data_IF_147199368165
#
_entry.id   IF_147199368165
#
_cell.length_a   1.000
_cell.length_b   1.000
_cell.length_c   1.000
_cell.angle_alpha   90.00
_cell.angle_beta   90.00
_cell.angle_gamma   90.00
#
_symmetry.space_group_name_H-M   'P 1'
#
loop_
_entity.id
_entity.type
_entity.pdbx_description
1 polymer ?
#
# COMPACT_ATOMS: atom_id res chain seq x y z
N UNK A 1 19.13 -27.08 -15.73
CA UNK A 1 18.37 -26.24 -16.93
C UNK A 1 16.91 -27.07 -17.76
N UNK A 2 16.35 -27.92 -16.59
CA UNK A 2 14.60 -28.91 -16.75
C UNK A 2 14.42 -27.54 -16.35
N UNK A 3 14.50 -26.89 -15.09
CA UNK A 3 13.84 -26.16 -14.71
C UNK A 3 13.16 -24.67 -15.42
N UNK A 4 13.89 -24.00 -15.87
CA UNK A 4 13.76 -22.96 -16.73
C UNK A 4 12.97 -23.35 -17.80
N UNK A 5 12.64 -24.51 -18.40
CA UNK A 5 11.91 -25.07 -19.24
C UNK A 5 10.29 -25.83 -19.01
N UNK A 6 10.32 -25.50 -17.77
CA UNK A 6 8.68 -26.34 -17.17
C UNK A 6 8.61 -24.62 -16.98
N UNK A 7 7.29 -24.81 -17.81
CA UNK A 7 5.81 -23.75 -17.87
C UNK A 7 5.68 -23.63 -16.54
N UNK A 8 5.46 -22.30 -15.47
CA UNK A 8 4.91 -21.88 -14.52
C UNK A 8 3.56 -21.73 -14.64
N UNK A 9 2.10 -22.47 -13.67
CA UNK A 9 1.47 -22.21 -13.53
C UNK A 9 0.46 -21.91 -12.05
N UNK A 10 1.67 -21.72 -11.39
CA UNK A 10 0.96 -21.14 -9.64
C UNK A 10 1.21 -19.75 -10.19
N UNK A 11 -0.15 -19.09 -9.28
CA UNK A 11 -0.47 -18.15 -9.53
C UNK A 11 1.13 -17.44 -8.58
N UNK A 12 0.96 -16.14 -8.60
CA UNK A 12 2.12 -15.23 -7.38
C UNK A 12 1.64 -14.98 -6.54
N UNK A 13 2.43 -15.44 -5.06
CA UNK A 13 2.13 -15.12 -3.76
C UNK A 13 2.71 -13.77 -3.54
N UNK A 14 2.11 -13.07 -3.13
CA UNK A 14 2.28 -11.60 -2.59
C UNK A 14 1.62 -11.36 -1.01
N UNK A 15 2.41 -10.91 -0.40
CA UNK A 15 2.45 -10.62 0.92
C UNK A 15 1.95 -8.78 1.39
N UNK A 16 0.84 -8.09 0.99
CA UNK A 16 1.05 -7.16 1.25
C UNK A 16 0.34 -6.25 2.93
N UNK A 17 0.88 -6.43 3.22
CA UNK A 17 0.33 -5.87 4.72
C UNK A 17 -0.13 -4.20 4.80
N UNK A 18 0.49 -3.46 3.80
CA UNK A 18 -0.59 -1.79 3.68
C UNK A 18 -2.17 -2.14 3.10
N UNK A 19 -2.32 -3.64 1.96
CA UNK A 19 -3.28 -3.47 1.14
C UNK A 19 -4.38 -4.29 2.72
N UNK A 20 -3.97 -5.15 3.33
CA UNK A 20 -4.62 -5.68 4.35
C UNK A 20 -4.99 -4.80 5.32
N UNK A 21 -4.29 -3.20 6.07
CA UNK A 21 -4.65 -2.84 6.64
C UNK A 21 -5.95 -2.05 5.97
N UNK A 22 -5.35 -1.37 4.63
CA UNK A 22 -6.57 -0.82 4.21
C UNK A 22 -7.85 -1.82 4.22
N UNK A 23 -7.77 -2.84 3.76
CA UNK A 23 -8.89 -3.75 4.14
C UNK A 23 -9.90 -3.90 4.90
N UNK A 24 -9.22 -3.39 6.46
CA UNK A 24 -9.53 -3.30 7.91
C UNK A 24 -9.72 -1.85 8.26
N UNK A 25 -9.87 -1.00 6.89
CA UNK A 25 -9.73 0.58 7.35
C UNK A 25 -11.32 1.12 7.46
N UNK A 26 -11.96 0.51 8.22
CA UNK A 26 -13.44 0.42 8.63
C UNK A 26 -13.06 1.04 10.25
N UNK A 27 -12.20 0.81 10.74
CA UNK A 27 -11.74 0.77 12.22
C UNK A 27 -10.80 1.92 11.95
N UNK A 28 -10.35 2.44 11.20
CA UNK A 28 -9.65 3.62 11.33
C UNK A 28 -10.42 5.08 11.05
N UNK A 29 -10.25 6.12 11.28
CA UNK A 29 -10.89 7.58 10.40
C UNK A 29 -10.42 7.91 9.33
N UNK A 30 -11.34 8.64 8.52
CA UNK A 30 -10.45 9.08 7.16
C UNK A 30 -9.30 9.32 7.18
N UNK A 31 -9.06 10.39 8.10
CA UNK A 31 -7.42 10.70 7.94
C UNK A 31 -6.41 9.95 8.24
N UNK A 32 -6.40 9.11 9.60
CA UNK A 32 -5.72 7.98 9.79
C UNK A 32 -5.57 6.91 8.19
N UNK A 33 -6.36 6.57 7.59
CA UNK A 33 -6.43 6.08 6.21
C UNK A 33 -5.91 6.99 5.17
N UNK A 34 -5.86 8.01 5.15
CA UNK A 34 -5.18 9.19 4.25
C UNK A 34 -4.00 9.03 4.66
N UNK A 35 -3.27 9.15 6.10
CA UNK A 35 -2.10 9.63 6.42
C UNK A 35 -1.44 7.98 5.98
N UNK A 36 -2.16 6.98 5.89
CA UNK A 36 -1.41 5.45 5.65
C UNK A 36 -1.47 5.44 4.59
N UNK A 37 -1.85 5.78 3.46
CA UNK A 37 -2.13 6.17 1.82
C UNK A 37 -0.84 6.46 1.86
N UNK A 38 -0.64 8.17 1.99
CA UNK A 38 0.55 9.23 1.76
C UNK A 38 1.38 8.51 2.16
N UNK A 39 1.96 7.55 3.46
CA UNK A 39 3.12 6.92 3.16
C UNK A 39 3.38 5.95 2.69
N UNK A 40 2.69 4.68 2.19
CA UNK A 40 2.64 4.06 1.03
C UNK A 40 2.81 4.71 -0.22
N UNK A 41 2.51 5.74 -0.71
CA UNK A 41 2.63 6.37 -2.18
C UNK A 41 4.44 6.52 -2.64
N UNK A 42 4.52 7.30 -0.83
CA UNK A 42 5.81 7.75 -0.62
C UNK A 42 7.14 5.92 -0.92
N UNK A 43 6.29 4.89 -0.10
CA UNK A 43 7.71 3.90 -0.17
C UNK A 43 7.35 3.66 -2.25
N UNK A 44 6.04 3.78 -2.58
CA UNK A 44 6.00 3.17 -4.18
C UNK A 44 6.79 3.82 -5.20
N UNK A 45 6.91 5.52 -4.63
CA UNK A 45 7.64 5.83 -5.75
C UNK A 45 9.45 6.17 -5.34
N UNK A 46 9.38 5.95 -4.14
CA UNK A 46 10.68 5.65 -4.45
C UNK A 46 11.14 4.31 -4.21
N UNK A 47 10.47 3.46 -4.16
CA UNK A 47 10.78 2.17 -5.39
C UNK A 47 10.47 2.14 -6.84
N UNK A 48 10.05 3.17 -7.53
CA UNK A 48 9.47 3.26 -8.97
C UNK A 48 10.72 4.07 -9.34
N UNK A 49 11.37 5.03 -8.64
CA UNK A 49 12.66 6.05 -8.57
C UNK A 49 13.90 5.11 -8.75
N UNK A 50 14.03 3.86 -7.59
CA UNK A 50 14.69 3.06 -8.01
C UNK A 50 15.40 2.21 -9.03
N UNK A 51 13.83 1.82 -9.63
CA UNK A 51 13.46 0.73 -10.79
C UNK A 51 13.97 1.65 -12.37
N UNK A 52 13.66 2.72 -12.49
CA UNK A 52 13.83 3.66 -13.30
C UNK A 52 15.32 3.92 -13.13
N UNK A 53 16.12 4.50 -12.45
CA UNK A 53 17.93 4.37 -12.61
C UNK A 53 18.22 3.05 -12.71
N UNK A 54 17.68 2.06 -12.23
CA UNK A 54 18.26 0.80 -12.78
C UNK A 54 17.86 0.58 -14.51
N UNK A 55 16.74 0.90 -15.07
CA UNK A 55 16.48 0.86 -16.55
C UNK A 55 17.50 1.86 -16.91
N UNK A 56 17.67 2.80 -16.58
CA UNK A 56 18.47 3.90 -16.96
C UNK A 56 20.08 3.33 -17.00
N UNK A 57 20.61 2.84 -16.37
CA UNK A 57 22.10 1.70 -15.95
C UNK A 57 21.72 0.63 -17.40
N UNK A 58 21.32 -0.09 -17.07
CA UNK A 58 20.63 -1.23 -18.14
C UNK A 58 20.55 -0.40 -19.84
N UNK A 59 20.51 0.96 -19.80
CA UNK A 59 20.58 1.07 -21.11
C UNK A 59 22.00 1.36 -21.89
N UNK A 60 22.70 1.36 -20.79
CA UNK A 60 24.23 1.63 -21.18
C UNK A 60 25.13 0.36 -21.34
N UNK A 61 24.00 -0.92 -21.73
CA UNK A 61 24.66 -2.30 -21.97
C UNK A 61 24.13 -2.97 -23.42
N UNK A 62 24.33 -3.57 -23.80
CA UNK A 62 24.15 -4.47 -25.07
C UNK A 62 22.61 -4.45 -25.00
N UNK A 63 21.94 -4.47 -25.80
CA UNK A 63 20.08 -4.53 -25.84
C UNK A 63 19.80 -6.25 -25.60
N UNK A 64 21.04 -7.21 -26.63
CA UNK A 64 20.78 -8.34 -26.70
C UNK A 64 21.03 -8.98 -25.35
N UNK A 65 22.14 -8.65 -24.70
CA UNK A 65 22.42 -9.24 -23.57
C UNK A 65 21.47 -9.07 -21.87
N UNK A 66 20.68 -7.77 -22.22
CA UNK A 66 19.56 -7.81 -21.36
C UNK A 66 18.65 -7.71 -21.62
N UNK A 67 18.09 -8.33 -22.50
CA UNK A 67 16.74 -8.08 -22.84
C UNK A 67 15.40 -8.98 -22.24
N UNK A 68 15.67 -9.84 -21.28
CA UNK A 68 14.87 -10.45 -20.19
C UNK A 68 15.22 -9.49 -18.78
N UNK A 69 16.16 -8.85 -18.54
CA UNK A 69 16.41 -8.35 -17.65
C UNK A 69 15.61 -7.35 -17.59
N UNK A 70 15.44 -6.27 -18.96
CA UNK A 70 14.91 -5.00 -18.90
C UNK A 70 12.91 -5.84 -19.07
N UNK A 71 13.04 -7.13 -19.58
CA UNK A 71 11.20 -7.61 -19.38
C UNK A 71 11.06 -7.66 -18.43
N UNK A 72 11.77 -7.89 -17.48
CA UNK A 72 11.43 -7.81 -15.95
C UNK A 72 11.22 -6.96 -15.13
N UNK A 73 12.05 -5.76 -15.40
CA UNK A 73 12.28 -4.77 -14.92
C UNK A 73 10.93 -3.71 -15.17
N UNK A 74 10.50 -3.68 -16.52
CA UNK A 74 9.33 -3.70 -16.91
C UNK A 74 7.96 -3.50 -16.52
N UNK A 75 8.13 -5.04 -15.78
CA UNK A 75 6.57 -5.73 -15.04
C UNK A 75 6.73 -4.56 -13.71
N UNK A 76 8.01 -4.53 -13.26
CA UNK A 76 8.31 -3.81 -11.48
C UNK A 76 7.71 -2.01 -11.65
N UNK A 77 8.41 -1.83 -13.18
CA UNK A 77 7.80 0.20 -12.99
C UNK A 77 6.64 0.06 -13.42
N UNK A 78 5.96 -0.82 -14.28
CA UNK A 78 4.39 -1.00 -14.60
C UNK A 78 3.18 -0.61 -13.37
N UNK A 79 4.16 -1.98 -12.48
CA UNK A 79 3.72 -2.61 -11.09
C UNK A 79 3.94 -1.46 -10.11
N UNK A 80 4.81 -0.44 -10.03
CA UNK A 80 4.96 0.54 -8.81
C UNK A 80 4.52 1.98 -9.24
N UNK A 81 3.96 2.17 -10.84
CA UNK A 81 3.21 3.00 -10.96
C UNK A 81 2.32 3.18 -11.04
N UNK A 82 1.42 1.84 -11.07
CA UNK A 82 0.00 1.50 -10.71
C UNK A 82 -0.35 1.47 -9.04
N UNK A 83 0.59 1.04 -8.11
CA UNK A 83 1.10 1.53 -6.93
C UNK A 83 0.45 2.53 -6.52
N UNK A 84 1.66 3.56 -7.16
CA UNK A 84 1.48 5.13 -6.90
C UNK A 84 0.57 5.68 -6.92
N UNK A 85 -0.33 5.43 -8.39
CA UNK A 85 -1.66 5.98 -8.72
C UNK A 85 -3.00 5.57 -7.74
N UNK A 86 -2.97 4.07 -7.29
CA UNK A 86 -3.36 3.67 -6.42
C UNK A 86 -3.59 4.64 -5.02
N UNK A 87 -2.56 4.40 -4.30
CA UNK A 87 -2.61 5.09 -2.96
C UNK A 87 -2.55 6.60 -3.12
N UNK A 88 -2.53 7.34 -4.32
CA UNK A 88 -2.27 8.39 -3.70
C UNK A 88 -3.75 9.17 -4.13
N UNK A 89 -4.26 8.06 -4.94
CA UNK A 89 -6.14 8.14 -5.47
C UNK A 89 -6.99 8.52 -3.38
N UNK A 90 -6.56 7.10 -2.63
CA UNK A 90 -6.51 6.92 -1.45
C UNK A 90 -6.35 8.11 -0.93
N UNK A 91 -5.14 8.63 -0.97
CA UNK A 91 -4.62 9.73 0.16
C UNK A 91 -5.17 10.89 0.27
N UNK A 92 -6.20 10.89 -1.61
CA UNK A 92 -6.86 12.18 -1.62
C UNK A 92 -8.49 12.27 -1.62
N UNK A 93 -9.31 10.87 -1.76
CA UNK A 93 -10.16 10.72 -1.05
C UNK A 93 -10.40 9.09 -0.94
N UNK A 94 -10.12 9.17 0.83
CA UNK A 94 -10.20 7.88 1.37
C UNK A 94 -11.82 7.12 1.43
N UNK A 95 -11.78 6.22 1.30
CA UNK A 95 -12.80 4.88 1.29
C UNK A 95 -13.71 5.67 2.59
N UNK A 96 -14.93 5.95 2.61
CA UNK A 96 -15.95 6.62 3.73
C UNK A 96 -16.72 4.80 4.10
N UNK A 97 -16.62 4.33 5.10
CA UNK A 97 -17.45 3.10 5.69
C UNK A 97 -18.85 4.20 5.73
N UNK A 98 -20.06 3.55 5.41
CA UNK A 98 -21.35 4.02 6.05
C UNK A 98 -21.36 2.73 6.99
N UNK A 99 -21.87 3.42 8.06
CA UNK A 99 -22.25 2.28 9.51
C UNK A 99 -22.91 1.11 8.60
N UNK A 100 -23.21 0.37 9.33
CA UNK A 100 -23.73 -1.21 9.06
C UNK A 100 -24.62 -0.24 9.37
N UNK A 101 -26.21 -0.78 8.23
CA UNK A 101 -27.48 -0.43 9.02
C UNK A 101 -27.81 -1.02 10.12
N UNK A 102 -27.69 -1.64 11.05
CA UNK A 102 -27.52 -2.38 12.33
C UNK A 102 -26.76 -2.10 13.03
N UNK A 103 -25.95 -0.96 13.03
CA UNK A 103 -24.90 -0.71 14.31
C UNK A 103 -25.83 -0.33 15.09
N UNK A 104 -26.04 -0.53 16.39
CA UNK A 104 -26.73 -0.72 17.52
C UNK A 104 -25.75 0.85 18.10
N UNK A 105 -26.76 1.89 18.64
CA UNK A 105 -26.17 3.13 18.96
C UNK A 105 -24.43 2.89 20.49
N UNK A 106 -23.35 3.43 19.77
CA UNK A 106 -22.30 2.93 20.87
C UNK A 106 -22.75 4.29 21.77
N UNK A 107 -23.55 4.01 22.81
CA UNK A 107 -23.04 4.55 24.51
C UNK A 107 -21.68 5.90 24.72
N UNK A 108 -21.88 6.87 24.49
CA UNK A 108 -21.15 7.43 24.81
C UNK A 108 -20.19 7.34 26.31
N UNK A 109 -19.09 6.74 26.38
CA UNK A 109 -17.93 6.36 27.75
C UNK A 109 -18.11 7.99 28.08
N UNK A 110 -18.87 8.10 29.31
CA UNK A 110 -18.81 8.71 30.54
C UNK A 110 -17.00 8.92 31.01
N UNK A 111 -16.61 10.40 30.35
CA UNK A 111 -15.78 10.99 31.62
C UNK A 111 -16.42 10.86 33.21
N UNK A 112 -15.66 9.62 33.84
CA UNK A 112 -15.35 9.87 34.99
C UNK A 112 -15.05 11.45 35.85
N UNK A 113 -15.72 12.60 36.08
CA UNK A 113 -15.45 13.64 36.88
C UNK A 113 -15.18 13.09 38.18
N UNK A 114 -14.06 12.68 38.57
CA UNK A 114 -13.59 11.93 39.65
C UNK A 114 -13.21 13.60 41.00
N UNK A 115 -14.05 14.11 41.19
CA UNK A 115 -14.05 14.97 42.21
C UNK A 115 -13.29 15.15 43.81
N UNK A 116 -12.24 15.04 43.70
CA UNK A 116 -11.58 15.08 44.87
C UNK A 116 -12.02 16.05 46.00
N UNK A 117 -12.58 16.18 46.95
CA UNK A 117 -12.96 17.25 48.14
C UNK A 117 -11.40 17.01 49.18
N UNK A 118 -10.64 18.20 49.34
CA UNK A 118 -9.91 17.78 50.64
C UNK A 118 -10.53 17.99 51.94
N UNK A 119 -10.08 17.56 52.88
CA UNK A 119 -10.62 18.17 53.95
C UNK A 119 -8.82 19.21 54.76
N UNK A 120 -9.95 19.79 55.60
CA UNK A 120 -9.04 20.65 56.33
C UNK A 120 -8.14 19.89 57.69
#
# INVERSE_FOLDING_TARGET
RSWLREPTDEPPQIRDLALLKLYFGQFLSPEEVAAQASVQEAVHRARLACFAALDAHLGDHDPGRIAYSRATLRLGLLSEEAFVHFWSEIAQTPPQASPPPDALPVKPRRRATGNRRSPR
#
